data_IF_017607995776
#
_entry.id   IF_017607995776
#
_cell.length_a   1.000
_cell.length_b   1.000
_cell.length_c   1.000
_cell.angle_alpha   90.00
_cell.angle_beta   90.00
_cell.angle_gamma   90.00
#
_symmetry.space_group_name_H-M   'P 1'
#
loop_
_entity.id
_entity.type
_entity.pdbx_description
1 polymer ?
#
# COMPACT_ATOMS: atom_id res chain seq x y z
N UNK A 1 10.84 -9.38 -6.04
CA UNK A 1 11.64 -8.37 -5.15
C UNK A 1 12.02 -8.31 -3.89
N UNK A 2 11.50 -9.35 -2.86
CA UNK A 2 11.69 -8.85 -1.82
C UNK A 2 12.18 -9.61 -0.68
N UNK A 3 13.15 -9.94 -0.32
CA UNK A 3 14.04 -10.98 -0.18
C UNK A 3 14.32 -10.85 2.01
N UNK A 4 13.94 -9.26 2.19
CA UNK A 4 14.23 -8.90 3.58
C UNK A 4 12.95 -9.21 4.29
N UNK A 5 12.92 -9.55 5.63
CA UNK A 5 11.61 -9.98 6.38
C UNK A 5 10.90 -8.88 6.45
N UNK A 6 11.33 -7.73 6.93
CA UNK A 6 10.65 -6.07 6.88
C UNK A 6 11.09 -5.68 5.89
N UNK A 7 10.18 -4.66 5.25
CA UNK A 7 11.18 -3.16 4.69
C UNK A 7 10.23 -1.98 5.37
N UNK A 8 11.12 -1.19 5.68
CA UNK A 8 11.56 0.14 5.87
C UNK A 8 10.53 0.95 4.98
N UNK A 9 9.25 1.92 5.69
CA UNK A 9 8.88 2.92 4.29
C UNK A 9 9.80 3.71 3.44
N UNK A 10 10.97 4.25 4.00
CA UNK A 10 12.20 4.66 3.57
C UNK A 10 12.68 4.26 2.58
N UNK A 11 12.74 2.79 2.73
CA UNK A 11 13.36 2.06 1.59
C UNK A 11 12.76 1.30 0.55
N UNK A 12 11.07 1.67 0.84
CA UNK A 12 10.30 1.11 -0.06
C UNK A 12 10.19 2.74 -0.64
N UNK A 13 10.13 3.84 -0.03
CA UNK A 13 10.38 5.20 -0.81
C UNK A 13 11.17 5.67 -1.77
N UNK A 14 12.64 5.49 -1.32
CA UNK A 14 13.45 5.33 -2.33
C UNK A 14 13.33 3.82 -3.23
N UNK A 15 12.94 3.16 -3.09
CA UNK A 15 12.94 2.16 -4.32
C UNK A 15 11.87 2.55 -5.10
N UNK A 16 10.62 3.11 -4.91
CA UNK A 16 9.92 3.75 -5.67
C UNK A 16 9.89 5.11 -6.26
N UNK A 17 10.98 5.80 -5.95
CA UNK A 17 10.93 7.12 -5.84
C UNK A 17 9.83 7.68 -5.44
N UNK A 18 9.63 7.72 -4.73
CA UNK A 18 8.84 8.41 -3.71
C UNK A 18 9.30 9.26 -2.51
N UNK A 19 7.98 10.19 -2.06
CA UNK A 19 8.90 10.29 -0.66
C UNK A 19 7.78 9.86 0.39
N UNK A 20 8.19 9.46 1.57
CA UNK A 20 7.70 9.02 3.00
C UNK A 20 6.78 9.81 2.92
N UNK A 21 5.68 10.84 2.77
CA UNK A 21 4.84 11.22 2.53
C UNK A 21 3.65 10.61 1.56
N UNK A 22 4.05 10.58 0.75
CA UNK A 22 3.04 9.76 -0.67
C UNK A 22 2.73 8.31 -0.22
N UNK A 23 4.31 7.45 0.42
CA UNK A 23 3.92 6.10 0.77
C UNK A 23 3.14 6.20 2.08
N UNK A 24 3.21 7.63 2.99
CA UNK A 24 2.19 7.12 3.97
C UNK A 24 0.40 8.12 3.86
N UNK A 25 0.65 8.45 2.65
CA UNK A 25 -0.81 8.73 2.17
C UNK A 25 -1.45 7.49 1.67
N UNK A 26 -0.82 6.48 0.81
CA UNK A 26 -1.00 5.57 0.16
C UNK A 26 -1.41 4.41 1.59
N UNK A 27 -1.33 4.48 2.49
CA UNK A 27 -1.32 3.53 3.56
C UNK A 27 -2.19 3.90 4.07
N UNK A 28 -2.59 5.35 4.40
CA UNK A 28 -3.36 6.18 4.86
C UNK A 28 -5.52 5.48 4.17
N UNK A 29 -4.75 5.61 2.81
CA UNK A 29 -6.15 4.90 1.73
C UNK A 29 -6.22 3.68 2.00
N UNK A 30 -5.41 3.24 1.93
CA UNK A 30 -5.54 1.31 2.13
C UNK A 30 -6.53 1.35 3.54
N UNK A 31 -5.75 1.90 4.65
CA UNK A 31 -6.56 1.80 5.64
C UNK A 31 -7.31 1.66 6.18
N UNK A 32 -8.29 3.12 5.13
CA UNK A 32 -9.57 3.00 5.57
C UNK A 32 -10.30 1.97 4.86
N UNK A 33 -9.81 1.27 4.08
CA UNK A 33 -10.22 -0.09 3.25
C UNK A 33 -10.18 -1.49 4.07
N UNK A 34 -8.90 -1.67 4.74
CA UNK A 34 -8.11 -2.88 6.08
C UNK A 34 -8.26 -2.07 6.73
N UNK A 35 -8.82 -2.42 7.64
CA UNK A 35 -9.23 -1.86 9.53
C UNK A 35 -7.83 -2.35 9.85
N UNK A 36 -6.51 -3.31 9.18
CA UNK A 36 -5.27 -4.09 9.48
C UNK A 36 -4.34 -3.50 8.72
N UNK A 37 -4.11 -2.75 7.77
CA UNK A 37 -3.71 -2.22 7.35
C UNK A 37 -2.21 -1.24 7.37
N UNK A 38 -1.36 -2.24 8.02
CA UNK A 38 -0.22 -2.13 9.05
C UNK A 38 -0.67 -1.33 10.37
N UNK A 39 -0.13 -1.90 11.60
CA UNK A 39 0.86 -1.64 12.34
C UNK A 39 2.41 -2.96 12.36
N UNK A 40 3.83 -2.26 12.38
CA UNK A 40 4.85 -3.74 12.78
C UNK A 40 5.63 -2.94 13.63
N UNK A 41 5.07 -2.87 15.27
CA UNK A 41 6.15 -2.50 16.05
C UNK A 41 6.26 -1.72 16.19
N UNK A 42 6.17 -0.98 17.20
CA UNK A 42 6.48 0.28 18.18
C UNK A 42 7.98 0.96 17.65
N UNK A 43 7.97 1.88 16.84
CA UNK A 43 9.14 2.38 16.94
C UNK A 43 9.67 2.66 15.74
N UNK A 44 9.48 1.25 14.94
CA UNK A 44 10.19 0.94 13.09
C UNK A 44 8.86 1.42 12.48
N UNK A 45 8.94 2.41 11.30
CA UNK A 45 8.06 2.49 9.83
C UNK A 45 8.66 1.20 9.23
N UNK A 46 8.44 0.32 9.58
CA UNK A 46 7.89 -1.65 9.21
C UNK A 46 7.28 -1.74 8.26
N UNK A 47 7.15 -2.33 7.17
CA UNK A 47 6.01 -2.95 6.18
C UNK A 47 6.41 -4.54 6.41
N UNK A 48 5.15 -5.67 6.48
CA UNK A 48 5.79 -7.02 5.63
C UNK A 48 5.76 -6.44 4.72
N UNK A 49 5.71 -7.67 3.84
CA UNK A 49 6.38 -8.23 2.05
C UNK A 49 5.42 -8.00 1.74
N UNK A 50 3.90 -8.66 2.23
CA UNK A 50 2.74 -8.09 0.85
C UNK A 50 2.32 -6.98 1.34
N UNK A 51 2.33 -6.27 2.44
CA UNK A 51 2.26 -4.58 2.56
C UNK A 51 2.99 -3.69 1.93
N UNK A 52 4.25 -3.86 1.27
CA UNK A 52 5.17 -3.47 0.40
C UNK A 52 4.42 -3.32 -1.10
N UNK A 53 4.00 -4.58 -1.05
CA UNK A 53 3.96 -4.92 -2.65
C UNK A 53 2.28 -5.21 -3.05
N UNK A 54 1.80 -4.52 -1.89
CA UNK A 54 0.19 -3.73 -2.28
C UNK A 54 0.95 -1.81 -2.73
N UNK A 55 1.76 -1.80 -1.76
CA UNK A 55 1.64 -0.08 -1.79
C UNK A 55 2.48 -0.10 -3.07
N UNK A 56 3.61 -0.79 -3.72
CA UNK A 56 4.01 -0.81 -5.01
C UNK A 56 3.68 -1.10 -6.45
N UNK A 57 2.42 -2.01 -5.52
CA UNK A 57 0.96 -2.51 -6.78
C UNK A 57 -0.06 -1.18 -7.21
N UNK A 58 -0.01 -0.49 -6.06
CA UNK A 58 -0.85 1.08 -6.12
C UNK A 58 -0.43 1.87 -7.16
N UNK A 59 1.21 1.98 -6.65
CA UNK A 59 1.82 2.90 -7.22
C UNK A 59 1.84 3.06 -8.72
N UNK A 60 2.04 1.69 -9.54
CA UNK A 60 1.85 1.12 -10.58
C UNK A 60 0.50 1.42 -11.43
N UNK A 61 -0.27 1.66 -10.67
CA UNK A 61 -1.89 1.71 -10.72
C UNK A 61 -2.31 2.91 -10.83
N UNK A 62 -1.35 3.83 -10.04
CA UNK A 62 -1.94 5.33 -10.25
C UNK A 62 -1.22 5.63 -11.79
N UNK A 63 -0.46 5.24 -12.23
CA UNK A 63 -0.48 5.66 -13.63
C UNK A 63 -1.69 5.45 -14.59
N UNK A 64 -2.31 5.18 -14.18
CA UNK A 64 -3.58 4.54 -15.04
C UNK A 64 -5.05 4.87 -14.45
N UNK A 65 -5.17 4.51 -13.03
CA UNK A 65 -6.27 4.77 -12.30
C UNK A 65 -5.97 5.98 -11.26
N UNK A 66 -6.97 6.28 -10.34
CA UNK A 66 -7.28 7.23 -9.11
C UNK A 66 -6.45 6.91 -8.40
N UNK A 67 -6.34 6.71 -7.07
CA UNK A 67 -5.24 6.45 -6.64
C UNK A 67 -6.59 6.16 -5.53
N UNK A 68 -7.44 6.21 -5.50
CA UNK A 68 -8.35 5.25 -4.83
C UNK A 68 -9.14 4.37 -5.41
N UNK A 69 -9.25 4.18 -6.97
CA UNK A 69 -9.51 2.94 -7.39
C UNK A 69 -8.06 2.00 -7.70
N UNK A 70 -6.70 2.57 -7.51
CA UNK A 70 -5.63 1.56 -7.74
C UNK A 70 -5.46 1.05 -6.10
N UNK A 71 -6.27 1.82 -4.95
CA UNK A 71 -5.88 0.94 -3.69
C UNK A 71 -7.76 -0.06 -3.35
N UNK A 72 -8.87 0.16 -4.48
CA UNK A 72 -9.56 -1.20 -4.44
C UNK A 72 -9.14 -1.77 -5.22
N UNK A 73 -8.08 -1.99 -6.20
CA UNK A 73 -8.13 -3.03 -7.03
C UNK A 73 -6.86 -3.85 -6.25
N UNK A 74 -5.76 -2.69 -5.47
CA UNK A 74 -4.74 -3.44 -4.42
C UNK A 74 -5.20 -3.95 -3.56
N UNK A 75 -6.54 -4.37 -2.89
CA UNK A 75 -7.26 -4.48 -1.49
C UNK A 75 -8.19 -5.79 -2.43
N UNK A 76 -8.82 -5.82 -3.69
CA UNK A 76 -8.73 -7.00 -4.72
C UNK A 76 -7.96 -7.73 -4.45
N UNK A 77 -6.66 -7.10 -5.31
CA UNK A 77 -5.62 -8.30 -5.42
C UNK A 77 -4.87 -8.94 -4.84
N UNK A 78 -4.67 -8.44 -3.59
CA UNK A 78 -4.16 -9.03 -2.39
C UNK A 78 -4.27 -9.47 -1.30
N UNK A 79 -5.84 -9.37 -0.97
CA UNK A 79 -6.69 -9.43 0.33
C UNK A 79 -8.19 -10.12 0.34
N UNK A 80 -7.79 -10.40 -1.46
CA UNK A 80 -9.37 -11.01 -1.90
C UNK A 80 -10.31 -10.66 -1.24
N UNK A 81 -10.69 -9.31 -0.97
CA UNK A 81 -12.15 -8.50 -0.49
C UNK A 81 -12.19 -7.99 -1.47
N UNK A 82 -13.73 -8.20 -2.17
CA UNK A 82 -13.97 -7.70 -3.11
C UNK A 82 -15.07 -6.37 -2.76
N UNK A 83 -14.29 -4.47 -2.79
CA UNK A 83 -15.18 -3.52 -2.62
C UNK A 83 -16.14 -3.21 -3.68
N UNK A 84 -17.80 -3.24 -3.12
CA UNK A 84 -18.31 -3.00 -3.69
C UNK A 84 -18.46 -1.14 -4.18
N UNK A 85 -17.76 -0.75 -5.57
CA UNK A 85 -18.07 0.43 -6.03
C UNK A 85 -19.12 0.51 -6.39
N UNK A 86 -19.52 1.59 -5.75
CA UNK A 86 -20.78 2.28 -5.81
C UNK A 86 -20.66 3.27 -7.27
N UNK A 87 -21.31 2.99 -8.64
CA UNK A 87 -21.10 3.87 -9.16
C UNK A 87 -21.82 4.97 -9.26
N UNK A 88 -21.12 6.22 -9.04
CA UNK A 88 -21.66 7.51 -8.84
C UNK A 88 -21.84 7.97 -10.06
#
# INVERSE_FOLDING_TARGET
MWNNKNITRLELAHYLGLTEGQINTIISKLRKRLTQFAPSISGVSRLKKHEAAAIEFVYIRMKEYSQDEACDLAVEAFYQRRITRVKN
#
